data_IF_164600706735
#
_entry.id   IF_164600706735
#
_cell.length_a   1.000
_cell.length_b   1.000
_cell.length_c   1.000
_cell.angle_alpha   90.00
_cell.angle_beta   90.00
_cell.angle_gamma   90.00
#
_symmetry.space_group_name_H-M   'P 1'
#
loop_
_entity.id
_entity.type
_entity.pdbx_description
1 polymer ?
#
# COMPACT_ATOMS: atom_id res chain seq x y z
N UNK A 1 -4.90 -25.67 31.71
CA UNK A 1 -4.95 -23.89 32.01
C UNK A 1 -5.67 -23.12 31.89
N UNK A 2 -6.96 -22.70 32.24
CA UNK A 2 -7.54 -22.01 31.39
C UNK A 2 -7.16 -20.28 31.03
N UNK A 3 -6.96 -20.19 29.70
CA UNK A 3 -6.85 -19.19 29.13
C UNK A 3 -7.17 -18.47 30.19
N UNK A 4 -6.66 -16.89 30.55
CA UNK A 4 -7.12 -15.46 30.78
C UNK A 4 -7.85 -14.57 30.05
N UNK A 5 -9.28 -14.79 30.33
CA UNK A 5 -10.26 -14.10 29.64
C UNK A 5 -9.48 -12.68 29.39
N UNK A 6 -9.47 -12.21 27.96
CA UNK A 6 -8.99 -10.47 27.81
C UNK A 6 -10.02 -9.76 28.72
N UNK A 7 -9.53 -8.87 29.27
CA UNK A 7 -10.23 -7.56 29.98
C UNK A 7 -10.66 -7.15 28.98
N UNK A 8 -11.72 -6.89 28.94
CA UNK A 8 -12.72 -6.01 27.85
C UNK A 8 -12.07 -4.59 28.12
N UNK A 9 -11.29 -3.93 26.82
CA UNK A 9 -10.52 -2.44 26.84
C UNK A 9 -11.41 -1.86 26.89
N UNK A 10 -12.27 -1.12 28.50
CA UNK A 10 -13.14 -0.21 27.89
C UNK A 10 -12.51 1.41 27.44
N UNK A 11 -13.08 2.00 26.24
CA UNK A 11 -12.71 3.17 25.38
C UNK A 11 -13.86 3.57 24.81
N UNK A 12 -13.63 5.20 24.68
CA UNK A 12 -14.65 5.96 23.92
C UNK A 12 -14.06 6.23 22.86
N UNK A 13 -14.91 6.53 21.79
CA UNK A 13 -14.63 7.24 20.30
C UNK A 13 -15.05 8.19 20.20
N UNK A 14 -14.27 9.29 20.36
CA UNK A 14 -15.08 10.91 20.02
C UNK A 14 -14.29 11.71 18.89
N UNK A 15 -15.23 11.74 18.47
CA UNK A 15 -15.55 12.79 17.04
C UNK A 15 -14.50 13.71 16.99
N UNK A 16 -13.50 14.03 15.61
CA UNK A 16 -12.48 14.92 15.91
C UNK A 16 -12.71 15.88 14.27
N UNK A 17 -12.98 17.41 15.40
CA UNK A 17 -13.69 18.10 13.84
C UNK A 17 -11.72 18.95 13.67
N UNK A 18 -11.24 18.91 13.02
CA UNK A 18 -9.58 19.71 12.58
C UNK A 18 -10.04 21.22 12.13
N UNK A 19 -9.28 21.98 12.66
CA UNK A 19 -9.48 23.49 12.47
C UNK A 19 -10.28 24.18 13.02
N UNK A 20 -10.68 23.48 14.59
CA UNK A 20 -11.83 24.13 15.07
C UNK A 20 -10.52 24.89 16.60
N UNK A 21 -9.42 25.64 16.30
CA UNK A 21 -8.51 25.80 16.99
C UNK A 21 -8.19 25.09 18.77
N UNK A 22 -7.49 25.77 19.74
CA UNK A 22 -7.18 25.53 20.36
C UNK A 22 -7.91 25.11 21.61
N UNK A 23 -9.28 26.19 21.43
CA UNK A 23 -10.31 25.92 22.71
C UNK A 23 -11.28 24.48 21.91
N UNK A 24 -11.36 24.11 20.48
CA UNK A 24 -12.09 23.04 20.51
C UNK A 24 -11.53 21.51 20.81
N UNK A 25 -10.84 21.44 21.69
CA UNK A 25 -9.98 20.27 22.16
C UNK A 25 -10.83 19.87 23.42
N UNK A 26 -11.16 18.74 23.68
CA UNK A 26 -11.91 17.89 24.74
C UNK A 26 -10.82 18.42 26.19
N UNK A 27 -12.10 18.89 27.25
CA UNK A 27 -11.08 19.47 28.54
C UNK A 27 -10.00 18.02 29.04
N UNK A 28 -10.74 16.87 28.58
CA UNK A 28 -9.95 15.59 29.43
C UNK A 28 -8.46 15.44 28.71
N UNK A 29 -8.56 15.97 27.42
CA UNK A 29 -7.62 15.39 26.13
C UNK A 29 -6.73 16.72 26.80
N UNK A 30 -7.14 17.73 27.04
CA UNK A 30 -5.82 19.12 27.10
C UNK A 30 -5.07 18.88 28.65
N UNK A 31 -5.66 18.09 29.21
CA UNK A 31 -5.16 17.56 31.13
C UNK A 31 -3.87 16.67 30.62
N UNK A 32 -4.09 15.87 29.76
CA UNK A 32 -3.38 14.46 29.86
C UNK A 32 -2.41 14.56 28.60
N UNK A 33 -2.62 15.78 27.46
CA UNK A 33 -1.55 16.55 26.34
C UNK A 33 -1.11 17.85 26.26
N UNK A 34 0.41 18.26 26.05
CA UNK A 34 1.18 18.90 25.96
C UNK A 34 0.33 20.09 24.95
N UNK A 35 0.82 21.16 24.87
CA UNK A 35 -0.12 21.92 24.25
C UNK A 35 0.63 22.04 22.75
N UNK A 36 1.46 21.38 22.31
CA UNK A 36 2.72 21.43 21.33
C UNK A 36 2.12 20.19 21.01
N UNK A 37 1.99 19.64 21.53
CA UNK A 37 1.36 18.21 20.60
C UNK A 37 -0.01 18.19 19.88
N UNK A 38 -1.17 18.96 20.91
CA UNK A 38 -2.58 19.56 20.60
C UNK A 38 -2.34 20.27 19.51
N UNK A 39 -0.92 21.49 19.25
CA UNK A 39 -0.83 22.03 18.16
C UNK A 39 -0.31 21.00 16.75
N UNK A 40 0.60 20.70 17.17
CA UNK A 40 0.92 19.79 15.87
C UNK A 40 -0.06 18.85 15.34
N UNK A 41 -0.86 18.40 15.91
CA UNK A 41 -2.05 17.45 16.03
C UNK A 41 -3.25 18.09 14.74
N UNK A 42 -3.42 19.64 15.14
CA UNK A 42 -4.01 20.38 14.60
C UNK A 42 -3.62 21.26 13.50
N UNK A 43 -2.13 21.22 13.07
CA UNK A 43 -1.26 22.00 12.26
C UNK A 43 -1.71 21.16 11.02
N UNK A 44 -2.53 20.09 10.60
CA UNK A 44 -2.61 19.67 9.73
C UNK A 44 -4.30 19.19 9.73
N UNK A 45 -4.61 19.74 8.34
CA UNK A 45 -6.38 19.06 8.18
C UNK A 45 -6.19 17.66 7.85
N UNK A 46 -7.12 16.86 8.24
CA UNK A 46 -6.90 15.17 8.38
C UNK A 46 -8.67 15.22 7.81
N UNK A 47 -9.57 15.74 7.86
CA UNK A 47 -10.71 15.96 7.70
C UNK A 47 -10.98 14.84 6.77
N UNK A 48 -10.28 14.69 5.10
CA UNK A 48 -10.84 13.44 4.12
C UNK A 48 -10.34 12.22 4.41
N UNK A 49 -9.53 11.75 6.11
CA UNK A 49 -9.07 10.76 6.95
C UNK A 49 -10.09 10.57 8.32
N UNK A 50 -11.45 11.36 8.13
CA UNK A 50 -12.16 10.93 9.33
C UNK A 50 -11.46 10.53 10.49
N UNK A 51 -10.81 11.99 11.16
CA UNK A 51 -9.70 11.72 12.11
C UNK A 51 -11.02 11.93 13.31
N UNK A 52 -10.39 10.94 14.17
CA UNK A 52 -11.06 10.55 15.86
C UNK A 52 -10.21 10.74 17.10
N UNK A 53 -10.87 10.63 18.43
CA UNK A 53 -9.66 10.52 19.23
C UNK A 53 -10.54 9.15 19.81
N UNK A 54 -9.52 8.12 20.23
CA UNK A 54 -9.79 6.94 21.05
C UNK A 54 -9.06 6.83 22.15
N UNK A 55 -10.51 7.23 23.26
CA UNK A 55 -9.70 7.32 24.55
C UNK A 55 -10.01 5.90 25.55
N UNK A 56 -9.21 6.43 26.65
CA UNK A 56 -9.15 5.25 27.88
C UNK A 56 -9.56 6.59 28.74
N UNK A 57 -10.85 6.14 29.67
CA UNK A 57 -11.48 6.95 30.16
C UNK A 57 -10.55 6.23 32.07
N UNK A 58 -10.66 7.25 33.04
CA UNK A 58 -10.16 6.82 34.27
C UNK A 58 -10.67 7.87 34.87
N UNK A 59 -10.44 7.71 36.51
CA UNK A 59 -10.83 7.82 37.68
C UNK A 59 -11.24 9.74 37.88
N UNK A 60 -10.77 10.38 37.21
CA UNK A 60 -10.95 11.81 37.15
C UNK A 60 -10.82 12.36 35.35
N UNK A 61 -10.92 11.77 34.63
CA UNK A 61 -11.07 11.86 33.28
C UNK A 61 -10.44 10.74 32.28
N UNK A 62 -9.60 11.40 31.46
CA UNK A 62 -9.09 10.07 30.82
C UNK A 62 -7.48 9.90 30.92
N UNK A 63 -7.16 8.55 30.98
CA UNK A 63 -6.18 8.34 31.27
C UNK A 63 -4.26 8.41 30.26
N UNK A 64 -5.82 7.88 28.80
CA UNK A 64 -5.11 7.89 27.32
C UNK A 64 -5.78 8.47 26.57
N UNK A 65 -5.08 8.97 25.49
CA UNK A 65 -5.97 9.32 24.03
C UNK A 65 -5.07 8.94 23.05
N UNK A 66 -5.64 8.55 22.02
CA UNK A 66 -4.82 8.55 20.33
C UNK A 66 -5.79 9.10 19.45
N UNK A 67 -4.62 10.23 18.46
CA UNK A 67 -5.34 10.21 17.45
C UNK A 67 -5.30 9.66 16.27
N UNK A 68 -6.56 9.20 15.71
CA UNK A 68 -6.98 7.93 14.64
C UNK A 68 -7.24 8.64 13.73
N UNK A 69 -6.76 7.84 11.83
CA UNK A 69 -7.24 8.27 11.04
C UNK A 69 -7.15 6.94 10.09
N UNK A 70 -7.57 7.05 9.16
CA UNK A 70 -8.46 6.30 8.00
C UNK A 70 -8.24 6.81 6.70
N UNK A 71 -7.73 5.88 5.56
CA UNK A 71 -8.29 6.71 4.56
C UNK A 71 -9.65 6.04 3.97
N UNK A 72 -10.40 6.21 3.19
CA UNK A 72 -12.02 5.64 3.18
C UNK A 72 -11.74 4.85 2.16
N UNK A 73 -12.51 3.41 2.85
CA UNK A 73 -12.37 2.38 1.63
C UNK A 73 -11.42 1.33 1.97
N UNK A 74 -10.73 1.43 3.13
CA UNK A 74 -9.67 0.38 3.58
C UNK A 74 -9.54 -0.01 5.06
N UNK A 75 -9.20 -1.08 4.86
CA UNK A 75 -9.84 -1.95 6.37
C UNK A 75 -8.23 -1.73 7.51
N UNK A 76 -7.85 -0.40 7.94
CA UNK A 76 -7.14 -0.56 8.54
C UNK A 76 -7.16 0.96 9.56
N UNK A 77 -7.25 0.93 10.98
CA UNK A 77 -6.93 2.48 11.22
C UNK A 77 -5.05 2.38 11.72
N UNK A 78 -5.04 4.17 11.98
CA UNK A 78 -3.64 4.69 11.82
C UNK A 78 -3.69 5.15 12.89
N UNK A 79 -2.38 5.59 14.07
CA UNK A 79 -2.57 5.72 15.14
C UNK A 79 -1.25 6.85 14.59
N UNK A 80 -1.80 7.86 14.68
CA UNK A 80 -0.72 9.45 14.16
C UNK A 80 -0.43 9.68 15.31
N UNK A 81 -0.43 9.66 16.34
CA UNK A 81 -0.06 9.82 18.17
C UNK A 81 -1.14 9.28 18.85
N UNK A 82 -0.46 9.08 20.24
CA UNK A 82 -0.78 8.92 21.39
C UNK A 82 -0.06 9.97 22.90
N UNK A 83 -1.47 10.29 23.61
CA UNK A 83 -1.14 11.17 25.10
C UNK A 83 -1.57 10.23 26.21
N UNK A 84 -0.79 10.89 27.41
CA UNK A 84 -1.06 9.51 28.33
C UNK A 84 -0.45 8.86 28.68
N UNK A 85 -1.17 7.50 29.47
CA UNK A 85 -0.36 5.87 28.98
C UNK A 85 -0.78 5.75 27.48
N UNK A 86 0.65 5.49 26.65
CA UNK A 86 0.34 5.25 25.37
C UNK A 86 0.12 3.63 25.51
N UNK A 87 0.55 3.10 25.79
CA UNK A 87 0.32 1.69 25.97
C UNK A 87 -1.19 1.39 26.24
N UNK A 88 -2.11 2.03 26.98
CA UNK A 88 -3.06 1.98 26.81
C UNK A 88 -4.21 2.39 25.92
N UNK A 89 -3.61 3.85 25.56
CA UNK A 89 -3.92 4.22 24.25
C UNK A 89 -3.65 2.97 23.01
N UNK A 90 -2.52 2.65 22.61
CA UNK A 90 -2.86 1.82 21.86
C UNK A 90 -3.42 0.52 21.66
N UNK A 91 -3.55 -0.15 23.39
CA UNK A 91 -4.17 -0.78 23.14
C UNK A 91 -5.85 -0.83 22.77
N UNK A 92 -6.14 0.60 23.36
CA UNK A 92 -7.89 1.14 23.12
C UNK A 92 -7.84 0.90 21.26
N UNK A 93 -6.64 1.28 20.61
CA UNK A 93 -7.14 1.62 19.71
C UNK A 93 -7.02 -0.14 18.46
N UNK A 94 -6.34 -0.79 19.21
CA UNK A 94 -6.33 -1.96 18.71
C UNK A 94 -7.56 -3.06 19.01
N UNK A 95 -8.28 -2.84 19.74
CA UNK A 95 -9.70 -3.03 20.43
C UNK A 95 -10.73 -2.52 19.28
N UNK A 96 -10.82 -1.14 19.07
CA UNK A 96 -11.54 -0.38 18.18
C UNK A 96 -11.23 -1.14 16.79
N UNK A 97 -10.69 -1.25 16.35
CA UNK A 97 -10.12 -1.60 15.01
C UNK A 97 -10.74 -2.95 15.04
N UNK A 98 -10.11 -4.17 15.86
CA UNK A 98 -11.48 -5.72 16.33
C UNK A 98 -12.53 -5.49 16.07
N UNK A 99 -13.04 -4.72 16.73
CA UNK A 99 -14.83 -4.18 17.04
C UNK A 99 -15.49 -3.74 15.65
N UNK A 100 -14.54 -2.94 15.08
CA UNK A 100 -14.75 -2.17 13.54
C UNK A 100 -14.64 -3.14 12.46
N UNK A 101 -14.00 -4.46 12.67
CA UNK A 101 -13.91 -5.31 11.53
C UNK A 101 -12.06 -4.90 10.65
N UNK A 102 -11.97 -4.04 11.38
CA UNK A 102 -10.46 -3.65 10.81
C UNK A 102 -9.50 -4.68 10.73
N UNK A 103 -8.62 -4.80 9.56
CA UNK A 103 -7.85 -6.14 9.28
C UNK A 103 -6.25 -5.61 10.38
N UNK A 104 -5.91 -4.56 10.01
CA UNK A 104 -4.89 -3.50 10.68
C UNK A 104 -4.72 -2.88 10.90
N UNK A 105 -3.91 -2.47 12.39
CA UNK A 105 -3.46 -0.92 12.87
C UNK A 105 -1.96 -0.59 12.51
N UNK A 106 -1.87 0.56 12.14
CA UNK A 106 -0.77 1.17 11.85
C UNK A 106 -0.46 2.06 12.73
N UNK A 107 0.97 2.33 12.93
CA UNK A 107 1.07 3.66 14.02
C UNK A 107 2.72 4.28 13.65
N UNK A 108 2.24 5.56 13.28
CA UNK A 108 3.46 6.46 12.84
C UNK A 108 4.60 6.42 14.23
N UNK A 109 5.79 6.28 14.07
CA UNK A 109 6.65 6.08 14.93
C UNK A 109 7.52 7.40 15.78
N UNK A 110 6.94 8.59 15.12
CA UNK A 110 6.73 9.95 15.52
C UNK A 110 7.77 10.21 17.37
N UNK A 111 6.85 9.69 17.77
CA UNK A 111 7.24 9.52 19.36
C UNK A 111 6.95 8.28 20.10
N UNK A 112 6.48 7.18 19.49
CA UNK A 112 7.30 5.96 19.99
C UNK A 112 8.04 5.34 20.16
N UNK A 113 8.60 4.58 21.16
CA UNK A 113 9.98 3.90 21.18
C UNK A 113 9.64 2.57 20.41
N UNK A 114 10.42 1.59 19.88
CA UNK A 114 10.21 0.67 19.00
C UNK A 114 10.06 -0.39 20.08
N UNK A 115 10.31 -0.22 21.13
CA UNK A 115 9.99 -1.21 23.17
C UNK A 115 8.72 -0.95 23.08
N UNK A 116 8.22 0.47 23.25
CA UNK A 116 6.57 0.54 23.36
C UNK A 116 5.93 -0.01 22.67
N UNK A 117 6.21 -0.03 21.51
CA UNK A 117 5.58 -0.77 19.92
C UNK A 117 5.32 -1.77 19.98
N UNK A 118 6.76 -2.92 20.59
CA UNK A 118 7.15 -4.05 20.31
C UNK A 118 6.11 -4.62 22.00
N UNK A 119 6.00 -3.36 22.84
CA UNK A 119 5.29 -4.04 24.14
C UNK A 119 3.73 -4.00 24.01
N UNK A 120 3.34 -3.19 22.54
CA UNK A 120 1.72 -2.93 22.55
C UNK A 120 1.25 -4.23 21.08
N UNK A 121 2.44 -4.73 21.05
CA UNK A 121 2.49 -6.23 19.78
C UNK A 121 2.29 -5.59 18.51
N UNK A 122 2.93 -4.49 18.46
CA UNK A 122 3.57 -3.53 17.11
C UNK A 122 4.48 -4.45 16.68
N UNK A 123 4.75 -4.63 14.92
CA UNK A 123 6.36 -4.91 14.43
C UNK A 123 6.91 -3.85 13.98
N UNK A 124 7.72 -3.65 13.53
CA UNK A 124 8.23 -2.59 13.06
C UNK A 124 8.27 -2.69 11.64
N UNK A 125 8.03 -1.56 10.74
CA UNK A 125 8.10 -1.62 9.36
C UNK A 125 9.33 -0.97 8.87
N UNK A 126 9.86 -1.84 7.63
CA UNK A 126 10.91 -0.87 7.15
C UNK A 126 10.68 0.32 6.63
N UNK A 127 11.87 1.37 6.56
CA UNK A 127 12.03 2.19 6.04
C UNK A 127 11.48 2.14 4.44
N UNK A 128 10.99 3.26 4.03
CA UNK A 128 11.25 3.49 2.22
C UNK A 128 12.41 3.51 1.73
N UNK A 129 12.47 2.75 0.80
CA UNK A 129 13.74 3.02 0.25
C UNK A 129 14.34 4.68 -0.13
N UNK A 130 15.38 4.98 -0.24
CA UNK A 130 15.90 6.02 -0.74
C UNK A 130 15.84 6.34 -2.37
N UNK A 131 15.65 7.73 -2.59
CA UNK A 131 15.85 8.40 -4.10
C UNK A 131 14.73 8.62 -4.32
N UNK A 132 12.94 8.90 -3.90
CA UNK A 132 11.97 9.19 -4.63
C UNK A 132 11.87 10.63 -4.45
N UNK A 133 11.60 11.06 -3.67
CA UNK A 133 12.21 12.24 -2.99
C UNK A 133 13.31 12.86 -2.08
N UNK A 134 13.45 13.95 -1.77
CA UNK A 134 14.25 14.68 -0.82
C UNK A 134 13.45 15.14 0.40
N UNK A 135 12.21 15.35 -0.15
CA UNK A 135 11.23 15.51 1.11
C UNK A 135 11.01 14.39 1.75
N UNK A 136 11.34 14.71 3.53
CA UNK A 136 10.94 13.86 4.08
C UNK A 136 9.68 12.96 4.27
N UNK A 137 9.42 11.54 4.03
CA UNK A 137 8.52 11.35 3.80
C UNK A 137 7.40 10.75 4.84
N UNK A 138 8.20 11.27 5.77
CA UNK A 138 7.52 10.84 7.20
C UNK A 138 8.29 10.19 8.31
N UNK A 139 8.03 9.81 9.29
CA UNK A 139 8.56 9.06 10.49
C UNK A 139 9.72 8.24 9.96
N UNK A 140 10.68 8.26 10.62
CA UNK A 140 11.84 7.07 10.58
C UNK A 140 11.66 5.83 10.48
N UNK A 141 10.61 5.73 11.22
CA UNK A 141 10.02 4.14 11.66
C UNK A 141 8.52 4.75 11.42
N UNK A 142 8.21 3.15 11.00
CA UNK A 142 6.18 3.26 11.33
C UNK A 142 6.43 1.96 12.06
N UNK A 143 5.58 1.24 12.54
CA UNK A 143 4.78 0.01 12.78
C UNK A 143 3.47 -0.76 12.51
N UNK A 144 3.48 -1.69 12.62
CA UNK A 144 2.26 -2.49 12.31
C UNK A 144 1.69 -3.94 13.31
N UNK A 145 0.39 -3.93 12.84
CA UNK A 145 -0.35 -5.09 14.25
C UNK A 145 -1.37 -5.39 13.22
N UNK A 146 -1.01 -6.66 12.85
CA UNK A 146 -2.32 -7.09 12.36
C UNK A 146 -3.51 -7.81 13.37
N UNK A 147 -4.76 -7.47 13.02
CA UNK A 147 -5.78 -7.65 14.19
C UNK A 147 -6.81 -8.84 13.09
N UNK A 148 -6.39 -9.16 11.83
CA UNK A 148 -6.87 -10.48 11.81
C UNK A 148 -5.90 -11.10 10.38
N UNK A 149 -5.89 -12.60 10.72
CA UNK A 149 -4.81 -13.16 10.13
C UNK A 149 -3.97 -13.25 10.69
N UNK A 150 -2.38 -13.74 9.84
CA UNK A 150 -1.39 -13.98 9.41
C UNK A 150 -0.37 -12.69 9.05
N UNK A 151 -1.20 -11.86 8.63
CA UNK A 151 -0.92 -10.51 7.65
C UNK A 151 0.05 -11.32 6.02
N UNK A 152 0.64 -10.44 5.53
CA UNK A 152 1.48 -10.59 4.49
C UNK A 152 2.83 -9.82 4.61
N UNK A 153 3.82 -10.84 4.41
CA UNK A 153 5.34 -10.83 3.88
C UNK A 153 5.72 -9.17 3.35
N UNK A 154 6.29 -8.35 4.61
CA UNK A 154 6.62 -7.21 3.96
C UNK A 154 7.45 -6.52 2.83
N UNK A 155 7.11 -5.66 1.73
CA UNK A 155 7.76 -5.33 0.71
C UNK A 155 8.98 -4.58 0.60
N UNK A 156 9.81 -4.34 -0.04
CA UNK A 156 10.41 -3.03 -0.62
C UNK A 156 9.20 -2.17 -0.37
N UNK A 157 9.12 -0.73 0.40
CA UNK A 157 8.64 0.32 -0.23
C UNK A 157 9.44 1.75 -0.69
N UNK A 158 8.62 1.81 -2.05
CA UNK A 158 9.29 3.30 -2.92
C UNK A 158 8.21 4.33 -3.37
N UNK A 159 8.45 5.50 -2.96
CA UNK A 159 7.49 6.57 -2.89
C UNK A 159 7.82 7.00 -4.33
N UNK A 160 6.69 7.10 -5.17
CA UNK A 160 7.11 8.03 -6.85
C UNK A 160 7.53 9.27 -6.28
N UNK A 161 8.59 9.64 -7.10
CA UNK A 161 8.71 11.44 -7.43
C UNK A 161 7.59 12.00 -8.07
N UNK A 162 6.82 11.87 -8.94
CA UNK A 162 6.38 12.46 -9.77
C UNK A 162 4.87 12.23 -9.63
N UNK A 163 3.75 12.79 -9.98
CA UNK A 163 2.06 12.82 -9.62
C UNK A 163 1.76 11.66 -11.21
N UNK A 164 2.57 11.29 -11.62
CA UNK A 164 2.62 10.67 -12.99
C UNK A 164 3.12 9.43 -13.01
N UNK A 165 4.33 9.36 -12.18
CA UNK A 165 5.06 7.75 -12.26
C UNK A 165 4.61 6.66 -11.50
N UNK A 166 3.26 6.62 -11.03
CA UNK A 166 2.51 5.43 -10.35
C UNK A 166 2.87 4.31 -11.20
N UNK A 167 2.34 4.22 -12.47
CA UNK A 167 2.54 2.84 -13.03
C UNK A 167 4.08 2.11 -13.12
N UNK A 168 4.96 3.06 -13.57
CA UNK A 168 6.09 2.60 -13.62
C UNK A 168 7.02 2.18 -12.05
N UNK A 169 6.53 2.92 -11.01
CA UNK A 169 6.86 2.67 -9.91
C UNK A 169 6.26 1.44 -9.41
N UNK A 170 5.24 0.99 -10.06
CA UNK A 170 4.19 -0.57 -9.37
C UNK A 170 5.28 -1.49 -9.95
N UNK A 171 5.39 -1.15 -11.15
CA UNK A 171 6.43 -2.55 -12.22
C UNK A 171 7.61 -2.59 -11.77
N UNK A 172 8.41 -1.59 -11.23
CA UNK A 172 9.62 -1.39 -10.56
C UNK A 172 9.90 -2.61 -9.10
N UNK A 173 8.79 -1.93 -8.50
CA UNK A 173 8.01 -2.67 -7.07
C UNK A 173 7.95 -4.34 -7.13
N UNK A 174 7.14 -4.72 -8.40
CA UNK A 174 6.82 -5.85 -8.95
C UNK A 174 8.39 -6.87 -8.93
N UNK A 175 9.12 -6.11 -9.94
CA UNK A 175 9.90 -6.41 -9.99
C UNK A 175 11.57 -6.71 -9.27
N UNK A 176 11.44 -6.19 -8.17
CA UNK A 176 12.44 -5.48 -7.17
C UNK A 176 11.67 -6.80 -6.21
N UNK A 177 10.48 -6.99 -6.09
CA UNK A 177 9.73 -8.36 -5.24
C UNK A 177 10.12 -9.35 -5.86
N UNK A 178 10.22 -10.05 -7.53
CA UNK A 178 10.10 -11.27 -7.79
C UNK A 178 11.99 -11.07 -8.50
N UNK A 179 12.60 -10.55 -7.51
CA UNK A 179 14.27 -10.60 -7.25
C UNK A 179 14.61 -10.04 -8.87
N UNK A 180 14.04 -9.66 -9.46
CA UNK A 180 14.84 -9.68 -11.19
C UNK A 180 15.75 -8.09 -10.99
N UNK A 181 14.95 -7.02 -9.98
CA UNK A 181 15.60 -5.54 -9.83
C UNK A 181 16.27 -5.81 -8.27
N UNK A 182 17.25 -5.46 -8.41
CA UNK A 182 17.91 -5.16 -6.96
C UNK A 182 17.27 -3.68 -6.08
N UNK A 183 16.60 -3.52 -4.97
CA UNK A 183 16.27 -2.80 -4.29
C UNK A 183 16.93 -1.39 -4.47
N UNK A 184 18.32 -1.33 -4.26
CA UNK A 184 19.11 -0.49 -4.22
C UNK A 184 18.95 0.16 -5.70
N UNK A 185 18.89 -0.22 -6.51
CA UNK A 185 18.76 -0.12 -7.72
C UNK A 185 17.50 1.05 -8.21
N UNK A 186 16.63 0.91 -7.59
CA UNK A 186 15.37 1.96 -7.09
C UNK A 186 16.02 2.98 -7.57
N UNK A 187 15.91 3.81 -7.77
CA UNK A 187 16.26 5.60 -8.12
C UNK A 187 15.43 6.46 -9.26
N UNK A 188 15.34 7.40 -8.67
CA UNK A 188 14.95 8.72 -9.93
C UNK A 188 14.51 7.98 -11.33
N UNK A 189 15.76 7.87 -11.67
CA UNK A 189 16.24 7.73 -12.99
C UNK A 189 15.52 6.25 -13.45
N UNK A 190 15.43 4.83 -12.99
CA UNK A 190 14.75 3.91 -13.32
C UNK A 190 13.17 4.10 -13.21
N UNK A 191 12.80 5.12 -12.08
CA UNK A 191 11.21 5.73 -12.25
C UNK A 191 11.42 6.29 -13.33
N UNK A 192 11.65 7.44 -14.02
CA UNK A 192 11.46 8.37 -15.06
C UNK A 192 11.55 7.32 -16.03
N UNK A 193 12.54 6.60 -16.32
CA UNK A 193 13.13 5.73 -17.70
C UNK A 193 11.65 5.08 -17.82
N UNK A 194 11.89 4.54 -16.91
CA UNK A 194 10.35 3.39 -17.26
C UNK A 194 9.15 4.15 -17.78
N UNK A 195 8.77 5.21 -16.95
CA UNK A 195 7.42 5.57 -17.18
C UNK A 195 7.66 6.29 -18.29
N UNK A 196 8.77 6.77 -19.00
CA UNK A 196 8.85 7.46 -20.71
C UNK A 196 8.52 6.21 -21.34
N UNK A 197 9.34 5.10 -20.99
CA UNK A 197 8.94 3.72 -21.92
C UNK A 197 7.70 3.01 -22.30
N UNK A 198 6.87 3.72 -21.13
CA UNK A 198 5.38 3.11 -20.79
C UNK A 198 4.04 3.73 -21.20
N UNK A 199 4.49 5.20 -20.96
CA UNK A 199 3.51 6.35 -21.44
C UNK A 199 3.14 7.06 -22.37
N UNK A 200 2.12 7.27 -22.72
CA UNK A 200 1.42 8.23 -24.16
C UNK A 200 0.80 9.36 -23.35
N UNK A 201 1.68 9.34 -22.66
CA UNK A 201 1.70 11.52 -21.55
C UNK A 201 0.42 11.93 -21.21
N UNK A 202 -0.03 11.77 -19.51
CA UNK A 202 0.97 11.84 -18.83
C UNK A 202 0.96 10.88 -18.13
N UNK A 203 -0.13 9.61 -18.23
CA UNK A 203 0.06 8.57 -17.30
C UNK A 203 0.34 7.08 -18.37
N UNK A 204 0.12 5.84 -17.71
CA UNK A 204 0.66 5.42 -18.12
C UNK A 204 -0.78 4.26 -18.38
N UNK A 205 -1.23 4.00 -19.70
CA UNK A 205 -2.19 3.09 -20.46
C UNK A 205 -1.82 1.89 -19.80
N UNK A 206 -2.61 0.82 -19.80
CA UNK A 206 -2.73 -0.83 -19.17
C UNK A 206 -1.57 -1.30 -20.29
N UNK A 207 -1.81 -1.39 -21.24
CA UNK A 207 -1.02 -1.81 -22.32
C UNK A 207 0.25 -1.34 -22.81
N UNK A 208 0.38 -0.15 -22.80
CA UNK A 208 1.74 0.92 -22.71
C UNK A 208 2.57 0.19 -21.46
N UNK A 209 1.75 0.49 -20.64
CA UNK A 209 2.85 -0.20 -19.18
C UNK A 209 3.51 -2.35 -19.28
N UNK A 210 2.23 -2.91 -19.68
CA UNK A 210 2.94 -3.95 -20.08
C UNK A 210 3.70 -4.32 -21.51
N UNK A 211 3.56 -3.37 -22.19
CA UNK A 211 4.37 -3.55 -23.45
C UNK A 211 6.16 -3.31 -22.74
N UNK A 212 5.93 -2.07 -22.04
CA UNK A 212 7.35 -1.81 -21.59
C UNK A 212 7.91 -2.41 -20.74
N UNK A 213 7.35 -2.87 -19.77
CA UNK A 213 7.81 -3.80 -18.73
C UNK A 213 8.20 -5.23 -19.57
N UNK A 214 7.52 -5.62 -20.56
CA UNK A 214 7.76 -6.99 -21.18
C UNK A 214 9.15 -6.31 -22.19
N UNK A 215 9.11 -5.32 -22.83
CA UNK A 215 10.77 -4.69 -23.35
C UNK A 215 11.40 -4.66 -22.66
N UNK A 216 11.80 -3.89 -21.03
CA UNK A 216 12.73 -4.06 -20.15
C UNK A 216 13.37 -5.34 -19.75
N UNK A 217 12.19 -6.29 -19.34
CA UNK A 217 12.25 -7.63 -18.99
C UNK A 217 11.75 -9.03 -19.46
N UNK A 218 12.42 -9.26 -20.48
CA UNK A 218 12.34 -10.12 -21.92
C UNK A 218 11.51 -11.82 -20.82
N UNK A 219 12.69 -11.77 -19.95
CA UNK A 219 12.03 -12.89 -19.16
C UNK A 219 11.16 -12.82 -18.78
N UNK A 220 10.60 -12.25 -18.04
CA UNK A 220 9.72 -11.84 -17.09
C UNK A 220 7.92 -12.24 -18.23
N UNK A 221 6.95 -13.39 -17.89
CA UNK A 221 5.42 -13.17 -18.42
C UNK A 221 4.98 -11.93 -18.09
N UNK A 222 4.10 -11.75 -19.24
CA UNK A 222 3.71 -10.06 -18.73
C UNK A 222 1.78 -10.33 -19.65
N UNK A 223 1.09 -10.68 -18.68
CA UNK A 223 -0.41 -10.44 -18.91
C UNK A 223 -1.04 -9.00 -18.79
N UNK A 224 -2.00 -8.28 -20.32
CA UNK A 224 -2.83 -7.76 -19.97
C UNK A 224 -4.34 -8.16 -19.69
N UNK A 225 -5.14 -7.24 -18.92
CA UNK A 225 -6.45 -7.44 -18.22
C UNK A 225 -7.03 -6.38 -18.56
N UNK A 226 -7.55 -5.87 -19.81
CA UNK A 226 -8.66 -4.99 -20.25
C UNK A 226 -9.70 -4.77 -20.75
N UNK A 227 -11.30 -4.65 -20.52
CA UNK A 227 -12.01 -5.48 -20.55
C UNK A 227 -13.07 -4.27 -21.94
N UNK A 228 -12.19 -3.69 -23.08
CA UNK A 228 -12.40 -2.72 -23.69
C UNK A 228 -11.11 -3.14 -24.92
N UNK A 229 -11.30 -2.87 -26.31
CA UNK A 229 -10.84 -2.53 -27.30
C UNK A 229 -10.21 -0.96 -27.75
N UNK A 230 -10.73 0.03 -27.33
CA UNK A 230 -10.99 1.39 -27.60
C UNK A 230 -10.13 1.69 -26.55
N UNK A 231 -9.35 2.94 -27.29
CA UNK A 231 -8.27 3.70 -25.81
C UNK A 231 -9.37 4.02 -24.95
N UNK A 232 -8.58 4.21 -23.50
CA UNK A 232 -9.05 4.61 -22.15
C UNK A 232 -8.26 5.32 -21.79
N UNK A 233 -9.04 6.59 -20.39
CA UNK A 233 -8.18 7.61 -20.31
C UNK A 233 -8.31 8.55 -20.91
N UNK A 234 -8.99 8.81 -21.88
CA UNK A 234 -9.06 9.56 -22.71
C UNK A 234 -10.45 10.84 -22.62
N UNK A 235 -11.39 10.69 -21.76
CA UNK A 235 -12.36 11.29 -21.41
C UNK A 235 -12.60 12.75 -20.78
N UNK A 236 -11.14 12.96 -20.49
CA UNK A 236 -10.88 14.29 -20.00
C UNK A 236 -10.31 15.10 -21.14
N UNK A 237 -10.07 14.45 -22.49
CA UNK A 237 -9.63 15.15 -23.33
C UNK A 237 -9.93 15.58 -24.63
N UNK A 238 -10.36 16.30 -25.57
CA UNK A 238 -11.00 16.67 -26.82
C UNK A 238 -9.89 16.65 -27.93
N UNK A 239 -10.85 16.87 -28.83
CA UNK A 239 -10.21 16.93 -30.58
C UNK A 239 -8.76 15.94 -30.56
N UNK A 240 -7.68 17.13 -31.38
CA UNK A 240 -6.39 16.43 -31.47
C UNK A 240 -5.88 15.66 -30.74
N UNK A 241 -5.80 16.03 -29.23
CA UNK A 241 -5.06 15.88 -28.14
C UNK A 241 -5.76 14.25 -27.55
N UNK A 242 -6.68 14.10 -27.99
CA UNK A 242 -7.48 12.84 -27.96
C UNK A 242 -7.27 12.09 -28.97
N UNK A 243 -6.92 12.57 -29.70
CA UNK A 243 -6.93 11.44 -31.22
C UNK A 243 -5.62 11.33 -31.38
N UNK A 244 -4.53 11.82 -31.09
CA UNK A 244 -3.06 11.60 -31.34
C UNK A 244 -2.93 10.24 -30.12
N UNK A 245 -3.38 10.63 -29.04
CA UNK A 245 -3.27 9.53 -27.71
C UNK A 245 -3.95 8.23 -28.24
N UNK A 246 -5.07 8.21 -28.89
CA UNK A 246 -5.89 7.09 -29.27
C UNK A 246 -4.84 6.39 -30.37
N UNK A 247 -4.12 7.10 -31.26
CA UNK A 247 -3.14 6.75 -31.87
C UNK A 247 -2.24 6.09 -31.04
N UNK A 248 -1.70 6.56 -29.98
CA UNK A 248 -0.20 5.96 -29.72
C UNK A 248 -0.81 4.46 -29.00
N UNK A 249 -2.33 4.60 -27.84
CA UNK A 249 -2.94 2.94 -27.27
C UNK A 249 -2.73 2.24 -28.76
N UNK A 250 -3.96 2.49 -29.82
CA UNK A 250 -3.44 1.64 -31.03
C UNK A 250 -2.19 1.07 -31.42
N UNK A 251 -1.20 2.19 -31.49
CA UNK A 251 0.40 1.50 -31.30
C UNK A 251 1.02 0.51 -30.09
N UNK A 252 0.88 0.77 -28.97
CA UNK A 252 1.29 -0.27 -28.25
C UNK A 252 0.45 -1.52 -28.01
N UNK A 253 -0.96 -1.77 -28.89
CA UNK A 253 -1.65 -2.60 -28.96
C UNK A 253 -0.49 -4.03 -29.81
N UNK A 254 -0.36 -3.20 -30.50
CA UNK A 254 0.77 -3.62 -32.09
C UNK A 254 1.78 -4.18 -32.06
N UNK A 255 2.37 -3.22 -30.47
CA UNK A 255 3.73 -3.66 -29.94
C UNK A 255 3.51 -4.83 -29.18
N UNK A 256 2.37 -5.36 -28.31
CA UNK A 256 2.14 -6.18 -27.44
C UNK A 256 2.02 -7.34 -28.13
N UNK A 257 1.09 -7.29 -29.74
CA UNK A 257 0.83 -8.56 -30.48
C UNK A 257 2.74 -9.28 -31.08
N UNK A 258 3.52 -7.89 -31.46
CA UNK A 258 4.61 -8.32 -31.52
C UNK A 258 5.94 -9.21 -30.26
N UNK A 259 5.37 -8.38 -29.24
CA UNK A 259 6.08 -8.81 -28.20
C UNK A 259 5.40 -10.41 -27.54
N UNK A 260 4.54 -10.68 -27.96
CA UNK A 260 3.65 -11.66 -27.36
C UNK A 260 3.44 -11.48 -25.99
N UNK A 261 2.80 -10.63 -25.69
CA UNK A 261 2.00 -10.03 -24.42
C UNK A 261 1.07 -10.34 -24.99
N UNK A 262 0.06 -10.89 -24.11
CA UNK A 262 -1.49 -11.26 -24.09
C UNK A 262 -2.14 -10.21 -23.70
N UNK A 263 -2.95 -9.60 -24.59
CA UNK A 263 -3.52 -8.70 -23.73
C UNK A 263 -5.70 -9.20 -23.74
N UNK A 264 -6.12 -9.50 -22.90
CA UNK A 264 -7.28 -10.40 -22.39
C UNK A 264 -8.62 -9.22 -22.55
N UNK A 265 -9.47 -9.26 -23.43
CA UNK A 265 -10.65 -8.17 -23.53
C UNK A 265 -11.23 -8.71 -22.52
N UNK A 266 -11.30 -8.60 -21.22
CA UNK A 266 -12.28 -9.13 -20.25
C UNK A 266 -11.37 -8.49 -18.77
N UNK A 267 -12.29 -8.25 -17.91
CA UNK A 267 -12.04 -8.03 -16.50
C UNK A 267 -11.48 -8.98 -15.71
N UNK A 268 -9.80 -8.85 -14.80
CA UNK A 268 -9.94 -10.10 -14.05
C UNK A 268 -10.51 -9.49 -12.87
N UNK A 269 -11.04 -10.44 -12.18
CA UNK A 269 -12.02 -10.26 -11.84
C UNK A 269 -11.40 -10.44 -10.06
N UNK A 270 -12.25 -10.07 -8.49
CA UNK A 270 -11.53 -9.74 -7.48
C UNK A 270 -11.21 -11.37 -7.21
N UNK A 271 -11.76 -12.15 -7.46
CA UNK A 271 -11.65 -13.57 -6.99
C UNK A 271 -10.04 -14.25 -7.68
N UNK A 272 -9.82 -13.94 -8.95
CA UNK A 272 -8.87 -14.26 -9.56
C UNK A 272 -7.71 -13.35 -9.13
N UNK A 273 -8.02 -11.82 -9.09
CA UNK A 273 -6.94 -11.15 -8.16
C UNK A 273 -6.46 -11.75 -7.21
N UNK A 274 -7.20 -11.96 -6.06
CA UNK A 274 -6.96 -12.67 -4.57
C UNK A 274 -6.01 -13.95 -4.92
N UNK A 275 -6.34 -14.64 -5.99
CA UNK A 275 -5.81 -16.15 -6.18
C UNK A 275 -4.33 -15.64 -6.28
N UNK A 276 -4.23 -14.95 -7.55
CA UNK A 276 -3.33 -14.57 -8.15
C UNK A 276 -2.04 -13.65 -6.86
N UNK A 277 -2.13 -13.15 -5.95
CA UNK A 277 -1.69 -12.40 -4.50
C UNK A 277 -1.48 -13.65 -3.94
N UNK A 278 -2.70 -14.22 -3.48
CA UNK A 278 -2.44 -15.25 -2.40
C UNK A 278 -1.19 -16.21 -2.51
N UNK A 279 -0.96 -17.12 -3.83
CA UNK A 279 0.37 -17.41 -4.01
C UNK A 279 2.04 -16.72 -3.91
N UNK A 280 1.45 -15.64 -3.96
CA UNK A 280 3.31 -14.79 -3.54
C UNK A 280 3.47 -14.79 -1.70
N UNK A 281 2.37 -14.85 -1.09
CA UNK A 281 2.70 -14.72 0.40
C UNK A 281 3.43 -16.08 0.97
N UNK A 282 2.89 -17.74 0.44
CA UNK A 282 3.40 -18.33 1.34
C UNK A 282 5.04 -19.00 0.87
N UNK A 283 5.37 -18.40 -0.52
CA UNK A 283 6.92 -18.80 -0.63
C UNK A 283 7.94 -17.97 0.15
N UNK A 284 7.49 -16.46 -0.15
CA UNK A 284 8.65 -16.05 0.47
C UNK A 284 8.79 -16.05 2.01
N UNK A 285 7.68 -16.13 3.08
CA UNK A 285 7.29 -16.40 4.61
C UNK A 285 8.69 -17.54 4.60
N UNK A 286 8.65 -18.74 3.69
CA UNK A 286 9.44 -19.84 4.17
C UNK A 286 10.95 -19.55 3.82
N UNK A 287 11.29 -18.71 2.98
CA UNK A 287 12.66 -18.55 2.81
C UNK A 287 13.13 -17.42 3.51
N UNK A 288 12.18 -16.33 4.42
CA UNK A 288 12.93 -15.84 4.94
C UNK A 288 12.89 -16.65 6.56
N UNK A 289 11.99 -17.54 6.95
CA UNK A 289 11.98 -18.44 8.08
C UNK A 289 13.52 -18.89 7.55
N UNK A 290 13.67 -19.65 6.48
CA UNK A 290 15.43 -20.30 5.93
C UNK A 290 15.94 -19.38 6.19
N UNK A 291 16.35 -18.38 5.77
CA UNK A 291 17.54 -17.08 6.26
C UNK A 291 17.79 -17.18 7.32
N UNK A 292 16.99 -16.55 8.12
CA UNK A 292 17.18 -16.72 9.50
C UNK A 292 17.60 -18.08 10.13
N UNK A 293 17.21 -18.75 9.78
CA UNK A 293 17.57 -20.16 10.29
C UNK A 293 18.99 -20.48 9.96
N UNK A 294 19.87 -19.87 8.87
CA UNK A 294 21.15 -20.11 8.02
C UNK A 294 21.78 -19.11 8.32
N UNK A 295 21.34 -18.26 9.13
CA UNK A 295 22.28 -17.05 9.37
C UNK A 295 23.30 -17.46 10.45
N UNK A 296 22.84 -18.56 11.21
CA UNK A 296 23.50 -19.28 12.24
C UNK A 296 24.52 -19.77 12.16
N UNK A 297 24.81 -20.43 11.11
CA UNK A 297 25.49 -21.31 10.57
C UNK A 297 26.47 -21.04 9.38
N UNK A 298 27.85 -20.23 9.41
CA UNK A 298 28.78 -20.78 8.06
C UNK A 298 28.92 -19.80 7.08
N UNK A 299 29.06 -18.88 6.76
CA UNK A 299 28.85 -17.91 5.50
C UNK A 299 29.99 -18.47 4.41
N UNK A 300 30.34 -19.63 4.04
CA UNK A 300 31.83 -19.61 3.39
C UNK A 300 31.57 -20.91 2.36
N UNK A 301 30.94 -21.74 2.56
CA UNK A 301 30.76 -22.76 1.70
C UNK A 301 29.20 -22.93 1.46
N UNK A 302 28.57 -22.08 0.83
CA UNK A 302 27.33 -22.17 0.48
C UNK A 302 27.31 -22.01 -0.86
N UNK A 303 28.37 -21.11 -1.65
CA UNK A 303 28.57 -20.81 -2.79
C UNK A 303 28.82 -21.24 -3.94
N UNK A 304 28.86 -23.03 -3.73
CA UNK A 304 29.37 -23.17 -5.15
C UNK A 304 28.59 -24.10 -5.01
N UNK A 305 27.74 -24.52 -4.55
CA UNK A 305 26.86 -25.88 -4.39
C UNK A 305 25.38 -25.35 -5.03
N UNK A 306 25.06 -24.59 -5.32
CA UNK A 306 23.71 -23.72 -5.42
C UNK A 306 23.92 -23.78 -7.08
N UNK A 307 25.22 -23.87 -7.89
CA UNK A 307 25.16 -23.91 -9.82
C UNK A 307 24.80 -25.31 -10.03
N UNK A 308 24.08 -26.01 -9.14
CA UNK A 308 24.17 -27.84 -9.91
C UNK A 308 22.96 -28.28 -9.51
N UNK A 309 21.87 -27.86 -9.42
CA UNK A 309 20.77 -28.32 -9.00
C UNK A 309 19.37 -28.27 -9.88
N UNK A 310 18.44 -28.75 -10.92
CA UNK A 310 17.80 -28.88 -11.52
C UNK A 310 16.32 -28.56 -10.99
N UNK A 311 15.80 -28.10 -11.46
CA UNK A 311 14.46 -27.64 -11.63
C UNK A 311 13.49 -28.97 -10.51
N UNK A 312 12.99 -28.34 -9.14
CA UNK A 312 12.11 -28.77 -8.41
C UNK A 312 10.39 -28.40 -8.98
N UNK A 313 10.01 -29.22 -9.70
CA UNK A 313 8.80 -28.84 -10.04
C UNK A 313 8.10 -28.67 -8.75
N UNK A 314 6.97 -27.68 -8.75
CA UNK A 314 6.54 -27.12 -7.54
C UNK A 314 6.32 -25.55 -7.28
N UNK A 315 7.28 -24.98 -7.18
CA UNK A 315 7.26 -23.64 -6.62
C UNK A 315 6.08 -22.76 -6.99
N UNK A 316 4.78 -22.71 -6.42
CA UNK A 316 4.25 -21.41 -6.79
C UNK A 316 4.31 -19.95 -7.18
N UNK A 317 3.71 -20.12 -8.43
CA UNK A 317 4.48 -18.94 -9.28
C UNK A 317 4.28 -17.42 -9.00
N UNK A 318 5.05 -16.95 -8.23
CA UNK A 318 4.39 -15.73 -7.41
C UNK A 318 4.28 -14.71 -8.89
N UNK A 319 3.28 -14.49 -8.23
CA UNK A 319 2.11 -13.23 -9.84
C UNK A 319 2.24 -12.55 -8.84
N UNK A 320 2.50 -10.85 -9.79
CA UNK A 320 2.47 -9.37 -9.45
C UNK A 320 1.42 -8.62 -10.29
N UNK A 321 0.26 -7.97 -9.42
CA UNK A 321 -0.51 -7.56 -9.99
C UNK A 321 -0.86 -6.60 -9.60
N UNK A 322 -0.84 -5.20 -10.76
CA UNK A 322 -0.34 -3.93 -11.01
C UNK A 322 -2.01 -3.52 -11.57
N UNK A 323 -2.88 -3.14 -10.66
CA UNK A 323 -4.07 -2.70 -10.90
C UNK A 323 -4.30 -0.87 -11.00
N UNK A 324 -5.25 -0.86 -11.93
CA UNK A 324 -5.53 0.55 -11.84
C UNK A 324 -6.55 0.77 -11.05
N UNK A 325 -7.07 2.26 -10.21
CA UNK A 325 -7.66 2.25 -9.42
C UNK A 325 -8.02 4.03 -9.91
N UNK A 326 -9.67 4.07 -9.37
CA UNK A 326 -9.70 5.59 -8.92
C UNK A 326 -9.29 6.03 -7.63
N UNK A 327 -8.70 6.96 -7.44
CA UNK A 327 -8.47 8.16 -6.18
C UNK A 327 -9.81 8.19 -5.31
N UNK A 328 -10.75 8.74 -6.13
CA UNK A 328 -12.08 9.11 -5.70
C UNK A 328 -12.40 8.88 -4.37
N UNK A 329 -12.39 7.21 -3.99
CA UNK A 329 -12.62 6.54 -2.83
C UNK A 329 -11.74 7.17 -1.69
N UNK A 330 -10.40 7.16 -2.14
CA UNK A 330 -9.52 6.87 -0.89
C UNK A 330 -9.19 8.87 -0.69
N UNK A 331 -9.09 9.43 -1.65
CA UNK A 331 -8.36 10.40 -1.35
C UNK A 331 -9.72 11.92 -2.14
N UNK A 332 -10.87 11.14 -2.53
CA UNK A 332 -11.82 12.53 -2.44
C UNK A 332 -11.53 12.99 -4.03
N UNK A 333 -10.61 12.35 -4.74
CA UNK A 333 -10.56 13.24 -6.21
C UNK A 333 -10.55 12.08 -7.06
N UNK A 334 -11.09 12.34 -8.47
CA UNK A 334 -11.16 10.87 -9.39
C UNK A 334 -9.73 11.43 -10.48
N UNK A 335 -9.14 10.92 -9.98
CA UNK A 335 -7.48 10.50 -10.61
C UNK A 335 -7.15 9.25 -11.00
N UNK A 336 -7.05 8.87 -12.49
CA UNK A 336 -6.76 7.44 -12.76
C UNK A 336 -4.90 6.85 -11.78
N UNK A 337 -4.66 5.73 -10.96
CA UNK A 337 -3.37 5.71 -10.36
C UNK A 337 -3.67 4.05 -10.24
N UNK A 338 -2.14 3.63 -10.23
CA UNK A 338 -1.44 2.38 -10.36
C UNK A 338 -1.32 2.26 -8.58
N UNK A 339 -1.86 0.99 -8.71
CA UNK A 339 -1.02 0.52 -7.27
C UNK A 339 -0.59 -1.07 -7.41
N UNK A 340 0.46 -2.06 -6.78
CA UNK A 340 0.52 -3.24 -6.54
C UNK A 340 0.11 -3.97 -5.83
N UNK A 341 -1.04 -4.60 -6.30
CA UNK A 341 -1.71 -5.82 -5.53
C UNK A 341 -0.54 -6.68 -4.86
N UNK A 342 -0.22 -7.13 -3.27
CA UNK A 342 0.47 -7.31 -2.88
C UNK A 342 0.40 -9.00 -2.17
N UNK A 343 -1.06 -8.69 -1.31
CA UNK A 343 -0.97 -10.18 -0.36
C UNK A 343 -2.28 -10.22 -0.44
N UNK A 344 -3.48 -11.07 0.11
CA UNK A 344 -4.51 -10.97 0.66
C UNK A 344 -5.05 -11.37 1.98
N UNK A 345 -5.69 -10.61 2.73
CA UNK A 345 -6.35 -11.11 4.04
C UNK A 345 -7.92 -11.03 4.21
N UNK A 346 -8.37 -11.49 5.16
CA UNK A 346 -9.79 -11.96 5.30
C UNK A 346 -10.65 -10.75 4.90
N UNK A 347 -11.04 -10.41 4.12
CA UNK A 347 -11.71 -9.30 3.08
C UNK A 347 -11.51 -8.37 2.80
N UNK A 348 -10.08 -8.01 2.26
CA UNK A 348 -9.01 -7.24 1.80
C UNK A 348 -8.05 -7.48 1.11
N UNK A 349 -7.57 -7.17 0.43
CA UNK A 349 -6.53 -7.31 -0.75
C UNK A 349 -5.18 -5.77 -0.09
N UNK A 350 -4.22 -6.52 -0.12
CA UNK A 350 -2.77 -5.68 0.89
C UNK A 350 -2.39 -4.96 -0.40
N UNK A 351 -2.56 -3.66 -0.63
CA UNK A 351 -1.61 -3.23 -2.29
C UNK A 351 -0.40 -1.83 -1.09
N UNK A 352 0.54 -1.94 -2.48
CA UNK A 352 1.69 -0.78 -2.28
C UNK A 352 1.16 -0.01 -3.03
N UNK A 353 1.14 1.38 -2.35
CA UNK A 353 0.32 2.68 -3.35
C UNK A 353 1.81 3.53 -3.05
N UNK A 354 2.68 4.12 -4.51
CA UNK A 354 3.61 4.50 -4.32
C UNK A 354 3.32 6.11 -4.09
N UNK A 355 1.83 6.43 -3.70
CA UNK A 355 1.72 7.95 -3.30
C UNK A 355 1.02 8.57 -2.21
N UNK A 356 1.08 8.64 -1.66
CA UNK A 356 0.54 9.63 -0.33
C UNK A 356 0.61 11.29 -0.14
N UNK A 357 -0.96 11.67 0.51
CA UNK A 357 -1.55 12.75 0.55
C UNK A 357 -0.80 13.58 1.71
N UNK A 358 0.24 13.91 1.89
CA UNK A 358 1.20 14.99 2.54
C UNK A 358 0.41 15.98 3.33
N UNK A 359 -0.51 17.00 2.63
CA UNK A 359 -1.33 17.69 2.78
C UNK A 359 -2.40 17.65 3.36
N UNK A 360 -2.55 16.08 3.53
CA UNK A 360 -3.98 15.46 4.39
C UNK A 360 -3.60 14.79 5.74
N UNK A 361 -2.17 15.18 6.04
CA UNK A 361 -1.27 14.16 6.83
C UNK A 361 -0.90 12.82 7.20
N UNK A 362 -0.90 12.50 5.52
CA UNK A 362 -0.31 10.75 5.28
C UNK A 362 1.00 10.81 5.23
N UNK A 363 1.26 9.84 5.48
CA UNK A 363 3.02 9.54 5.72
C UNK A 363 3.21 8.05 4.66
N UNK A 364 4.06 7.71 4.35
CA UNK A 364 4.81 6.55 3.90
C UNK A 364 3.90 5.41 4.64
N UNK A 365 3.60 5.43 6.05
CA UNK A 365 3.10 4.21 6.80
C UNK A 365 1.20 3.67 6.43
N UNK A 366 0.76 5.42 5.71
CA UNK A 366 -0.44 5.09 5.00
C UNK A 366 -0.49 4.44 3.54
N UNK A 367 0.60 4.08 3.48
CA UNK A 367 0.58 3.72 1.94
C UNK A 367 1.30 2.31 1.30
N UNK A 368 2.36 1.96 2.35
CA UNK A 368 2.83 1.09 2.62
C UNK A 368 2.06 -0.43 3.13
N UNK A 369 1.93 -1.51 2.81
CA UNK A 369 0.91 -2.68 3.35
C UNK A 369 -0.27 -2.49 3.31
N UNK A 370 -1.24 -1.84 2.20
CA UNK A 370 -1.96 -1.12 2.54
C UNK A 370 -3.68 -2.21 2.80
N UNK A 371 -3.83 -2.10 3.70
CA UNK A 371 -5.32 -3.42 3.33
C UNK A 371 -6.44 -2.46 2.83
N UNK A 372 -6.83 -2.75 1.17
CA UNK A 372 -7.79 -2.45 1.02
C UNK A 372 -9.12 -2.84 0.76
N UNK A 373 -10.41 -2.83 1.34
CA UNK A 373 -11.65 -3.34 1.75
C UNK A 373 -11.97 -4.09 0.01
N UNK A 374 -12.33 -5.23 -0.02
CA UNK A 374 -12.26 -6.22 -1.07
C UNK A 374 -14.00 -5.41 -2.01
N UNK A 375 -14.31 -5.08 -1.26
CA UNK A 375 -15.72 -4.11 -2.07
C UNK A 375 -14.98 -2.90 -2.65
N UNK A 376 -14.29 -2.22 -1.73
CA UNK A 376 -14.07 -1.03 -2.23
C UNK A 376 -13.06 -0.68 -3.54
N UNK A 377 -12.39 -1.91 -3.56
CA UNK A 377 -11.12 -1.92 -4.57
C UNK A 377 -11.48 -2.58 -5.67
N UNK A 378 -13.04 -3.44 -5.56
CA UNK A 378 -13.61 -3.28 -6.99
C UNK A 378 -14.38 -2.63 -6.97
N UNK A 379 -15.08 -1.49 -6.42
CA UNK A 379 -15.25 -0.49 -7.25
C UNK A 379 -14.75 0.22 -7.53
N UNK A 380 -13.34 0.78 -6.83
CA UNK A 380 -11.78 1.47 -7.13
C UNK A 380 -11.39 1.57 -8.42
N UNK A 381 -11.43 -0.06 -8.92
CA UNK A 381 -10.85 -0.79 -9.77
C UNK A 381 -11.70 -0.70 -11.34
N UNK A 382 -13.02 0.31 -11.37
CA UNK A 382 -13.84 0.62 -12.18
C UNK A 382 -13.57 2.05 -12.81
N UNK A 383 -12.69 2.26 -13.96
CA UNK A 383 -12.49 3.64 -14.08
C UNK A 383 -13.52 4.46 -15.11
N UNK A 384 -13.91 5.58 -15.28
CA UNK A 384 -14.47 5.76 -17.08
C UNK A 384 -15.63 6.03 -16.61
N UNK A 385 -16.47 7.24 -17.01
CA UNK A 385 -17.88 7.52 -17.43
C UNK A 385 -19.09 6.91 -17.50
N UNK A 386 -19.37 6.79 -19.03
CA UNK A 386 -20.92 6.06 -19.03
C UNK A 386 -19.97 4.58 -19.09
N UNK A 387 -19.19 4.01 -19.96
CA UNK A 387 -18.17 3.11 -19.72
C UNK A 387 -17.18 2.93 -19.00
N UNK A 388 -17.50 1.97 -18.28
CA UNK A 388 -16.31 1.75 -17.00
C UNK A 388 -15.47 0.31 -17.68
N UNK A 389 -13.75 0.12 -16.88
CA UNK A 389 -13.48 0.02 -17.50
C UNK A 389 -12.28 -0.90 -16.69
N UNK A 390 -12.03 -1.98 -16.31
CA UNK A 390 -10.87 -2.08 -15.56
C UNK A 390 -9.77 -2.89 -16.01
N UNK A 391 -8.19 -2.00 -15.83
CA UNK A 391 -7.07 -1.95 -16.25
C UNK A 391 -6.30 -2.75 -15.16
N UNK A 392 -6.07 -4.31 -16.15
CA UNK A 392 -4.64 -4.90 -14.74
C UNK A 392 -3.53 -5.40 -15.24
N UNK A 393 -2.37 -5.32 -15.37
CA UNK A 393 -1.46 -5.80 -15.34
C UNK A 393 -0.42 -7.14 -14.51
N UNK A 394 -0.44 -7.97 -14.81
CA UNK A 394 -0.18 -9.58 -13.72
C UNK A 394 1.54 -10.15 -14.83
N UNK A 395 2.32 -9.57 -13.77
CA UNK A 395 3.55 -9.73 -13.79
C UNK A 395 3.98 -10.98 -13.61
N UNK A 396 4.99 -12.24 -14.46
CA UNK A 396 4.92 -13.30 -13.53
C UNK A 396 6.34 -13.67 -13.41
N UNK A 397 7.40 -13.26 -12.57
CA UNK A 397 8.44 -13.92 -12.78
C UNK A 397 9.54 -14.97 -13.27
N UNK A 398 9.58 -15.85 -13.79
CA UNK A 398 10.27 -16.49 -14.31
C UNK A 398 11.41 -17.61 -13.30
#
# INVERSE_FOLDING_TARGET
>A
MPHPVPYAVTYAVVPYAPGAGPSAWPEELRRIARPEVLERWGAVDRAPHAPRLVAVPGDGGWEAAALVTARPGTAYAKIVDAVGDVPAAARAVVAYAEEQGLVQVVWEGWTVSGEEAAAAGFAPLRPPLPGGTDEPAGPRTGYVRWTAGEGVAEPAYYRQSTHFSCGAVTALLAQVRAGVVLPESLDREAELTLWRDATNFPACEPVGLGVAVRRRWPSSSVEVFLDTEEPVLLDHLDGDEREWRAVLQRASRADADRLGVPVHGRRLSLAELREAVAGSGTAEAREAGAREAFAGREAVEAREAVAGREAVAGRGRCRHVLLLVSLATMQGFDVPHWVLCHGAVPGAVVVEDPWFNTGAGETWVDAHLLPVADASLDAMSLLGGEVRVRGAVLIDAG
#
